data_IF_876812116209
#
_entry.id   IF_876812116209
#
_cell.length_a   1.000
_cell.length_b   1.000
_cell.length_c   1.000
_cell.angle_alpha   90.00
_cell.angle_beta   90.00
_cell.angle_gamma   90.00
#
_symmetry.space_group_name_H-M   'P 1'
#
loop_
_entity.id
_entity.type
_entity.pdbx_description
1 polymer ?
#
# COMPACT_ATOMS: atom_id res chain seq x y z
N UNK A 1 37.12 50.01 -15.91
CA UNK A 1 37.24 48.80 -15.03
C UNK A 1 36.15 47.94 -14.98
N UNK A 2 35.73 46.63 -15.14
CA UNK A 2 34.89 45.63 -15.13
C UNK A 2 34.64 45.23 -14.08
N UNK A 3 33.16 44.75 -13.57
CA UNK A 3 33.10 43.72 -13.19
C UNK A 3 31.63 43.61 -12.15
N UNK A 4 30.75 43.29 -13.11
CA UNK A 4 29.89 41.75 -13.06
C UNK A 4 28.42 41.54 -12.34
N UNK A 5 27.36 42.13 -13.06
CA UNK A 5 26.16 41.82 -12.97
C UNK A 5 25.86 40.11 -12.95
N UNK A 6 25.68 39.60 -11.49
CA UNK A 6 25.36 38.23 -11.15
C UNK A 6 23.70 38.48 -11.13
N UNK A 7 23.02 38.20 -11.93
CA UNK A 7 21.46 38.18 -11.66
C UNK A 7 21.57 36.63 -11.39
N UNK A 8 21.13 36.32 -10.64
CA UNK A 8 20.70 34.96 -9.95
C UNK A 8 19.43 34.29 -10.48
N UNK A 9 19.87 33.66 -11.55
CA UNK A 9 18.37 32.45 -12.07
C UNK A 9 17.33 32.15 -11.22
N UNK A 10 16.48 32.29 -11.14
CA UNK A 10 15.53 31.82 -10.36
C UNK A 10 15.38 30.19 -11.04
N UNK A 11 15.74 29.41 -9.36
CA UNK A 11 15.97 27.75 -9.78
C UNK A 11 14.14 28.10 -9.47
N UNK A 12 13.93 27.38 -10.69
CA UNK A 12 12.43 26.69 -11.14
C UNK A 12 12.23 25.82 -10.26
N UNK A 13 11.39 25.20 -8.97
CA UNK A 13 11.04 24.26 -8.82
C UNK A 13 10.78 23.02 -9.57
N UNK A 14 12.05 22.31 -9.45
CA UNK A 14 12.00 20.60 -10.53
C UNK A 14 11.37 19.52 -9.07
N UNK A 15 9.92 19.58 -9.36
CA UNK A 15 8.96 18.72 -8.40
C UNK A 15 7.97 18.65 -9.52
N UNK A 16 8.08 18.19 -10.59
CA UNK A 16 6.90 18.07 -11.37
C UNK A 16 6.57 16.21 -11.98
N UNK A 17 7.26 15.76 -11.35
CA UNK A 17 7.60 14.05 -11.54
C UNK A 17 7.32 13.32 -10.10
N UNK A 18 6.06 13.38 -9.73
CA UNK A 18 5.40 12.39 -8.80
C UNK A 18 3.71 11.90 -8.52
N UNK A 19 3.62 12.89 -9.09
CA UNK A 19 1.58 12.73 -9.28
C UNK A 19 1.19 11.59 -8.85
N UNK A 20 1.08 10.58 -10.24
CA UNK A 20 0.81 9.44 -10.09
C UNK A 20 1.29 8.12 -9.07
N UNK A 21 2.37 8.33 -9.12
CA UNK A 21 2.71 7.58 -7.74
C UNK A 21 2.32 7.43 -6.59
N UNK A 22 2.71 8.87 -5.98
CA UNK A 22 1.73 9.23 -4.62
C UNK A 22 0.13 8.97 -5.16
N UNK A 23 -0.39 9.17 -5.79
CA UNK A 23 -1.87 8.49 -6.13
C UNK A 23 -1.95 6.71 -5.85
N UNK A 24 -1.25 6.45 -6.59
CA UNK A 24 -1.09 4.70 -6.64
C UNK A 24 -0.96 4.33 -5.21
N UNK A 25 0.55 4.90 -4.73
CA UNK A 25 -0.09 4.99 -3.16
C UNK A 25 -1.24 4.90 -2.20
N UNK A 26 -1.76 5.93 -2.05
CA UNK A 26 -2.86 6.25 -1.59
C UNK A 26 -3.68 5.43 -1.78
N UNK A 27 -3.95 4.62 -3.25
CA UNK A 27 -4.81 3.85 -3.77
C UNK A 27 -5.12 2.49 -3.29
N UNK A 28 -3.70 1.80 -3.21
CA UNK A 28 -3.40 1.04 -2.33
C UNK A 28 -3.18 0.84 -0.71
N UNK A 29 -2.99 1.88 -0.13
CA UNK A 29 -3.23 2.16 0.95
C UNK A 29 -4.69 1.66 1.51
N UNK A 30 -5.82 2.55 0.64
CA UNK A 30 -7.00 2.64 0.88
C UNK A 30 -7.77 1.49 0.64
N UNK A 31 -7.17 0.34 -0.59
CA UNK A 31 -7.82 -0.83 -0.51
C UNK A 31 -7.29 -1.82 0.78
N UNK A 32 -5.87 -1.48 0.88
CA UNK A 32 -5.49 -2.36 2.28
C UNK A 32 -6.38 -1.96 3.35
N UNK A 33 -6.92 -0.83 3.77
CA UNK A 33 -7.59 -0.69 4.66
C UNK A 33 -9.04 -1.50 4.17
N UNK A 34 -9.77 -1.02 3.23
CA UNK A 34 -11.20 -2.00 3.03
C UNK A 34 -11.09 -3.41 3.00
N UNK A 35 -9.82 -3.86 2.77
CA UNK A 35 -9.29 -5.41 2.85
C UNK A 35 -9.19 -6.22 3.79
N UNK A 36 -8.88 -5.39 4.98
CA UNK A 36 -8.68 -5.45 6.63
C UNK A 36 -9.92 -5.01 7.25
N UNK A 37 -10.40 -4.74 6.89
CA UNK A 37 -11.69 -4.38 7.10
C UNK A 37 -12.68 -5.41 7.38
N UNK A 38 -12.83 -6.51 6.29
CA UNK A 38 -13.20 -7.44 5.62
C UNK A 38 -12.11 -8.87 6.50
N UNK A 39 -11.81 -8.23 7.24
CA UNK A 39 -10.45 -9.41 7.77
C UNK A 39 -11.05 -10.30 8.76
N UNK A 40 -11.16 -11.84 9.07
CA UNK A 40 -10.90 -12.44 9.75
C UNK A 40 -10.20 -12.63 11.13
N UNK A 41 -10.28 -12.57 11.96
CA UNK A 41 -9.26 -12.76 13.25
C UNK A 41 -9.28 -14.09 14.27
N UNK A 42 -8.41 -15.03 14.27
CA UNK A 42 -8.79 -16.20 14.67
C UNK A 42 -7.51 -16.75 15.64
N UNK A 43 -7.54 -17.03 17.27
CA UNK A 43 -6.30 -17.51 17.28
C UNK A 43 -5.71 -18.56 17.42
N UNK A 44 -4.26 -18.52 17.51
CA UNK A 44 -3.33 -19.86 17.12
C UNK A 44 -2.75 -20.50 18.15
N UNK A 45 -2.16 -21.35 18.80
CA UNK A 45 -1.64 -22.08 19.71
C UNK A 45 0.06 -22.47 19.52
N UNK A 46 0.22 -22.35 18.48
CA UNK A 46 1.66 -21.77 18.40
C UNK A 46 2.54 -21.26 16.96
N UNK A 47 3.14 -20.30 17.14
CA UNK A 47 3.10 -19.39 18.26
C UNK A 47 1.61 -18.90 18.97
N UNK A 48 1.48 -18.73 20.33
CA UNK A 48 0.72 -18.47 21.11
C UNK A 48 0.35 -17.12 20.53
N UNK A 49 -1.02 -16.31 19.53
CA UNK A 49 -1.03 -15.17 19.25
C UNK A 49 -3.08 -15.10 18.58
N UNK A 50 -3.13 -14.16 17.52
CA UNK A 50 -4.15 -13.92 16.84
C UNK A 50 -3.26 -14.18 15.79
N UNK A 51 -4.02 -14.47 14.43
CA UNK A 51 -3.82 -14.06 13.22
C UNK A 51 -4.90 -14.12 12.37
N UNK A 52 -4.93 -12.63 11.58
CA UNK A 52 -5.82 -12.23 10.90
C UNK A 52 -5.29 -12.20 9.66
N UNK A 53 -6.82 -12.86 8.55
CA UNK A 53 -6.82 -13.06 6.86
C UNK A 53 -7.86 -12.61 5.91
N UNK A 54 -7.74 -12.36 5.28
CA UNK A 54 -8.78 -11.92 4.37
C UNK A 54 -9.39 -12.65 3.37
N UNK A 55 -10.57 -13.14 3.18
CA UNK A 55 -11.09 -14.49 1.93
C UNK A 55 -10.30 -14.08 1.00
N UNK A 56 -10.17 -15.03 -0.01
CA UNK A 56 -9.67 -14.75 -1.36
C UNK A 56 -8.95 -13.76 -1.52
N UNK A 57 -7.28 -13.41 -0.21
CA UNK A 57 -6.46 -13.30 -0.44
C UNK A 57 -5.42 -13.83 0.12
N UNK A 58 -5.10 -15.45 -0.68
CA UNK A 58 -3.90 -16.18 -0.86
C UNK A 58 -2.66 -15.55 -0.24
N UNK A 59 -1.80 -16.22 0.89
CA UNK A 59 -0.78 -15.37 1.15
C UNK A 59 -0.52 -13.82 1.95
N UNK A 60 -1.39 -13.36 1.66
CA UNK A 60 -1.40 -12.35 2.77
C UNK A 60 -2.09 -12.54 4.54
N UNK A 61 -1.22 -12.20 5.14
CA UNK A 61 -1.84 -12.77 6.53
C UNK A 61 -1.16 -12.00 7.91
N UNK A 62 -1.89 -11.69 8.80
CA UNK A 62 -1.06 -10.73 9.76
C UNK A 62 -1.08 -11.08 11.13
N UNK A 63 -0.37 -11.15 11.63
CA UNK A 63 -0.11 -11.76 13.52
C UNK A 63 0.19 -10.82 14.34
N UNK A 64 -0.20 -11.01 15.48
CA UNK A 64 -0.20 -10.07 16.60
C UNK A 64 -0.89 -10.63 18.00
N UNK A 65 -0.82 -10.36 19.05
CA UNK A 65 -0.63 -10.52 20.36
C UNK A 65 -2.05 -9.87 20.98
N UNK A 66 -2.91 -9.29 20.18
CA UNK A 66 -4.22 -9.10 19.79
C UNK A 66 -4.80 -8.31 18.52
N UNK A 67 -5.90 -8.25 18.09
CA UNK A 67 -6.28 -8.28 17.23
C UNK A 67 -6.30 -7.28 15.98
N UNK A 68 -5.90 -5.79 17.46
CA UNK A 68 -5.65 -4.72 16.46
C UNK A 68 -4.01 -5.02 16.22
N UNK A 69 -3.25 -5.36 16.86
CA UNK A 69 -1.98 -5.93 16.33
C UNK A 69 -1.52 -6.73 15.23
N UNK A 70 -3.00 -7.86 14.93
CA UNK A 70 -3.03 -8.49 14.02
C UNK A 70 -3.63 -7.89 12.62
N UNK A 71 -4.61 -6.78 12.91
CA UNK A 71 -5.42 -6.18 11.79
C UNK A 71 -3.95 -5.17 11.15
N UNK A 72 -3.33 -4.55 12.17
CA UNK A 72 -1.87 -3.59 11.56
C UNK A 72 -0.88 -3.95 10.64
N UNK A 73 -0.49 -5.59 11.56
CA UNK A 73 0.23 -6.05 10.67
C UNK A 73 -0.38 -6.59 8.71
N UNK A 74 -1.91 -7.09 9.01
CA UNK A 74 -2.32 -7.89 8.30
C UNK A 74 -2.54 -6.63 7.21
N UNK A 75 -2.65 -5.14 7.22
CA UNK A 75 -2.95 -4.04 6.80
C UNK A 75 -1.51 -4.04 5.74
N UNK A 76 -0.69 -3.76 6.49
CA UNK A 76 0.99 -3.89 6.22
C UNK A 76 1.26 -4.72 5.05
N UNK A 77 1.61 -6.03 5.26
CA UNK A 77 1.39 -7.10 4.34
C UNK A 77 0.42 -6.88 2.78
N UNK A 78 -0.91 -6.66 3.44
CA UNK A 78 -1.65 -6.42 2.10
C UNK A 78 -1.22 -4.74 1.30
N UNK A 79 -0.63 -4.15 1.60
CA UNK A 79 -0.44 -2.73 0.85
C UNK A 79 0.87 -3.45 0.58
N UNK A 80 2.23 -4.10 0.38
CA UNK A 80 3.36 -4.47 -0.07
C UNK A 80 2.36 -5.92 -1.03
N UNK A 81 1.87 -7.00 -0.34
CA UNK A 81 1.02 -7.63 -1.87
C UNK A 81 0.59 -6.87 -3.00
N UNK A 82 -0.58 -6.16 -2.99
CA UNK A 82 -1.10 -5.25 -3.86
C UNK A 82 -0.02 -4.80 -4.79
N UNK A 83 1.37 -3.87 -3.68
CA UNK A 83 2.34 -3.50 -4.66
C UNK A 83 3.00 -4.43 -5.37
N UNK A 84 2.97 -5.94 -5.05
CA UNK A 84 4.07 -6.65 -5.55
C UNK A 84 3.29 -7.47 -7.06
N UNK A 85 1.98 -7.40 -6.65
CA UNK A 85 0.66 -8.13 -7.50
C UNK A 85 0.89 -6.91 -8.85
N UNK A 86 0.90 -5.46 -8.35
CA UNK A 86 0.71 -4.93 -9.39
C UNK A 86 2.27 -4.66 -10.13
N UNK A 87 3.19 -4.78 -9.78
CA UNK A 87 4.88 -4.64 -10.02
C UNK A 87 4.99 -5.56 -11.23
N UNK A 88 4.20 -6.40 -11.03
CA UNK A 88 4.03 -8.02 -11.64
C UNK A 88 3.26 -8.05 -12.97
N UNK A 89 2.56 -6.89 -12.86
CA UNK A 89 1.23 -6.71 -13.83
C UNK A 89 0.14 -7.91 -13.58
N UNK A 90 0.33 -8.50 -12.58
CA UNK A 90 -1.21 -9.42 -12.17
C UNK A 90 -2.71 -8.69 -12.17
N UNK A 91 -3.55 -9.35 -12.27
CA UNK A 91 -5.01 -8.71 -12.57
C UNK A 91 -6.15 -9.44 -11.46
N UNK A 92 -5.24 -10.33 -10.87
CA UNK A 92 -6.27 -11.25 -9.69
C UNK A 92 -6.23 -10.27 -8.45
N UNK A 93 -6.06 -8.92 -8.10
CA UNK A 93 -6.56 -8.27 -7.15
C UNK A 93 -7.62 -8.34 -7.22
N UNK A 94 -8.32 -8.76 -5.75
CA UNK A 94 -9.85 -8.41 -5.70
C UNK A 94 -10.30 -7.45 -5.65
N UNK A 95 -11.49 -6.61 -5.94
CA UNK A 95 -12.22 -5.49 -5.71
C UNK A 95 -12.80 -5.16 -4.53
N UNK A 96 -12.26 -4.27 -3.83
CA UNK A 96 -12.85 -4.02 -2.41
C UNK A 96 -13.34 -2.92 -2.42
N UNK A 97 -14.88 -2.86 -1.69
CA UNK A 97 -15.90 -0.88 -1.79
C UNK A 97 -15.35 -0.47 -2.87
N UNK A 98 -15.45 -1.60 -4.41
CA UNK A 98 -15.67 -0.23 -5.60
C UNK A 98 -14.24 0.17 -6.08
N UNK A 99 -13.00 -0.18 -5.27
CA UNK A 99 -11.80 0.39 -5.90
C UNK A 99 -11.30 -1.50 -6.02
N UNK A 100 -11.47 -1.40 -7.58
CA UNK A 100 -10.50 -1.90 -8.25
C UNK A 100 -8.94 -1.55 -9.17
N UNK A 101 -7.61 -1.96 -8.15
CA UNK A 101 -6.18 -2.04 -8.62
C UNK A 101 -5.84 -2.74 -10.05
N UNK A 102 -5.50 -2.08 -11.00
CA UNK A 102 -5.04 -2.81 -12.56
C UNK A 102 -4.09 -1.88 -12.80
N UNK A 103 -2.90 -2.44 -13.74
CA UNK A 103 -2.04 -1.42 -14.55
C UNK A 103 -2.70 -1.43 -15.87
N UNK A 104 -3.01 -0.06 -16.19
CA UNK A 104 -3.29 -0.21 -17.68
C UNK A 104 -1.81 -0.44 -18.51
N UNK A 105 -2.69 -1.26 -19.72
CA UNK A 105 -1.56 -2.16 -20.55
C UNK A 105 -1.73 -1.55 -22.14
#
# INVERSE_FOLDING_TARGET
>A
MASTTGAARPQAPADTSNGSGAVLERLIERWAVAAASHAKVRAINDPKGLIATVAGIDGAWGFGNSSEEALEDLQSVLIDWATLKLQDGDEDIPSMEGLHLVVAR
#
